data_IF_344416903618
#
_entry.id   IF_344416903618
#
_cell.length_a   1.000
_cell.length_b   1.000
_cell.length_c   1.000
_cell.angle_alpha   90.00
_cell.angle_beta   90.00
_cell.angle_gamma   90.00
#
_symmetry.space_group_name_H-M   'P 1'
#
loop_
_entity.id
_entity.type
_entity.pdbx_description
1 polymer ?
#
# COMPACT_ATOMS: atom_id res chain seq x y z
N UNK A 1 -3.62 13.47 29.22
CA UNK A 1 -2.72 12.53 30.12
C UNK A 1 -1.29 13.27 29.83
N UNK A 2 -0.86 13.81 31.07
CA UNK A 2 0.78 13.72 31.04
C UNK A 2 1.26 12.76 31.09
N UNK A 3 2.59 12.72 29.79
CA UNK A 3 3.77 11.72 29.82
C UNK A 3 4.48 12.55 30.15
N UNK A 4 4.90 12.43 31.42
CA UNK A 4 7.06 13.01 31.43
C UNK A 4 7.74 12.37 30.96
N UNK A 5 8.35 13.06 30.17
CA UNK A 5 9.85 12.73 29.63
C UNK A 5 10.81 12.84 30.73
N UNK A 6 11.32 11.63 31.87
CA UNK A 6 12.26 11.21 32.23
C UNK A 6 13.30 10.59 31.55
N UNK A 7 14.23 11.58 30.80
CA UNK A 7 15.45 11.42 30.54
C UNK A 7 16.76 11.27 31.59
N UNK A 8 16.88 9.92 32.03
CA UNK A 8 18.12 9.99 32.69
C UNK A 8 19.49 11.24 32.82
N UNK A 9 19.68 11.53 33.83
CA UNK A 9 20.49 11.84 34.56
C UNK A 9 21.69 11.16 34.46
N UNK A 10 22.54 11.42 33.60
CA UNK A 10 24.08 10.39 33.96
C UNK A 10 24.60 11.35 35.52
N UNK A 11 24.03 10.92 36.61
CA UNK A 11 24.40 10.72 37.39
C UNK A 11 26.05 10.67 37.56
N UNK A 12 27.03 11.90 37.22
CA UNK A 12 28.25 11.44 37.14
C UNK A 12 28.83 11.59 38.83
N UNK A 13 28.64 10.76 39.97
CA UNK A 13 29.23 10.73 41.27
C UNK A 13 30.62 10.04 41.34
N UNK A 14 31.35 10.96 41.73
CA UNK A 14 32.76 10.69 42.32
C UNK A 14 33.95 11.45 42.05
N UNK A 15 34.20 12.29 43.24
CA UNK A 15 35.66 12.57 43.57
C UNK A 15 35.54 14.38 42.98
N UNK A 16 35.08 15.19 43.82
CA UNK A 16 35.59 16.50 44.22
C UNK A 16 35.71 16.39 45.53
N UNK A 17 36.56 15.56 46.36
CA UNK A 17 37.08 15.50 47.91
C UNK A 17 38.12 16.36 47.87
N UNK A 18 38.09 17.58 48.29
CA UNK A 18 39.47 18.03 49.19
C UNK A 18 40.67 18.38 48.36
N UNK A 19 40.39 19.34 47.32
CA UNK A 19 42.02 20.35 47.90
C UNK A 19 42.22 21.00 49.11
N UNK A 20 42.99 19.84 49.80
CA UNK A 20 43.19 19.96 51.63
C UNK A 20 43.99 19.63 51.98
N UNK A 21 45.29 19.71 52.06
CA UNK A 21 45.94 19.22 53.51
C UNK A 21 46.59 17.75 53.11
N UNK A 22 47.55 17.26 52.63
CA UNK A 22 48.21 16.25 53.19
C UNK A 22 49.66 16.83 52.90
N UNK A 23 50.68 17.40 53.39
CA UNK A 23 51.85 16.59 53.79
C UNK A 23 51.64 15.26 54.33
N UNK A 24 51.58 14.64 53.38
CA UNK A 24 51.62 12.88 54.08
C UNK A 24 52.98 13.15 54.27
N UNK A 25 52.53 12.40 55.85
CA UNK A 25 53.88 11.57 56.45
C UNK A 25 54.75 10.73 55.36
N UNK A 26 56.08 11.49 54.97
CA UNK A 26 56.39 11.25 53.56
C UNK A 26 57.27 9.97 54.21
N UNK A 27 56.43 8.68 54.27
CA UNK A 27 57.26 7.53 54.68
C UNK A 27 57.78 7.28 53.80
N UNK A 28 59.49 7.14 53.96
CA UNK A 28 60.66 7.28 52.85
C UNK A 28 59.64 5.36 52.98
N UNK A 29 60.33 5.15 51.33
CA UNK A 29 60.17 3.78 51.08
C UNK A 29 60.97 2.63 52.05
N UNK A 30 60.31 1.48 52.72
CA UNK A 30 61.20 0.57 53.32
C UNK A 30 62.53 0.05 52.75
N UNK A 31 62.83 0.24 51.13
CA UNK A 31 63.98 -0.50 50.86
C UNK A 31 64.72 0.81 51.03
N UNK A 32 64.63 2.10 50.81
CA UNK A 32 65.31 3.65 51.09
C UNK A 32 65.85 3.18 52.14
N UNK A 33 65.22 3.34 52.91
CA UNK A 33 65.15 3.34 54.64
C UNK A 33 65.84 2.20 54.95
N UNK A 34 66.04 1.04 54.60
CA UNK A 34 67.12 -0.20 55.13
C UNK A 34 68.24 0.63 54.43
N UNK A 35 68.08 0.69 52.92
CA UNK A 35 69.38 1.35 52.23
C UNK A 35 70.45 2.43 53.28
N UNK A 36 69.72 3.58 53.39
CA UNK A 36 69.91 4.85 54.40
C UNK A 36 70.63 4.00 55.72
N UNK A 37 69.80 3.02 56.34
CA UNK A 37 70.84 2.94 57.45
C UNK A 37 72.02 2.10 56.75
N UNK A 38 71.84 1.48 56.15
CA UNK A 38 72.94 0.37 56.11
C UNK A 38 74.34 1.68 55.99
N UNK A 39 73.84 2.58 54.94
CA UNK A 39 74.62 3.53 54.14
C UNK A 39 75.39 4.16 55.54
N UNK A 40 74.60 4.72 56.51
CA UNK A 40 74.71 5.32 57.75
C UNK A 40 75.59 4.75 58.40
N UNK A 41 75.08 3.15 59.27
CA UNK A 41 76.51 2.44 59.71
C UNK A 41 77.70 2.36 59.31
N UNK A 42 77.94 1.93 57.76
CA UNK A 42 79.47 2.33 56.83
C UNK A 42 79.84 3.48 57.47
N UNK A 43 78.96 4.74 57.19
CA UNK A 43 79.63 6.03 57.63
C UNK A 43 80.55 6.49 58.62
N UNK A 44 79.50 5.74 60.00
CA UNK A 44 79.80 5.71 61.44
C UNK A 44 81.31 4.99 61.65
N UNK A 45 81.27 3.69 60.63
CA UNK A 45 82.82 2.99 60.81
C UNK A 45 83.66 3.92 59.85
N UNK A 46 83.65 4.37 59.02
CA UNK A 46 84.50 5.17 58.32
C UNK A 46 85.16 6.33 59.12
N UNK A 47 84.40 7.21 59.84
CA UNK A 47 84.40 8.35 60.87
C UNK A 47 85.16 7.59 61.93
N UNK A 48 84.68 6.67 62.64
CA UNK A 48 85.66 6.12 63.52
C UNK A 48 87.28 5.37 63.17
N UNK A 49 87.66 5.17 61.60
CA UNK A 49 88.75 4.91 61.62
C UNK A 49 89.53 6.21 60.74
N UNK A 50 88.86 6.98 60.19
CA UNK A 50 89.52 7.98 59.12
C UNK A 50 89.45 9.49 59.88
N UNK A 51 88.54 9.65 60.32
CA UNK A 51 88.25 10.97 61.13
C UNK A 51 87.26 11.29 60.21
N UNK A 52 86.31 12.83 60.13
CA UNK A 52 85.03 12.85 60.19
C UNK A 52 85.46 14.01 58.77
N UNK A 53 86.37 14.31 58.37
CA UNK A 53 86.64 14.91 57.52
C UNK A 53 86.80 14.38 55.91
N UNK A 54 87.03 12.49 56.06
CA UNK A 54 86.92 12.04 55.04
C UNK A 54 85.76 11.50 54.81
N UNK A 55 83.85 11.85 55.32
CA UNK A 55 82.93 11.66 54.86
C UNK A 55 82.07 12.73 54.52
N UNK A 56 83.04 14.26 54.85
CA UNK A 56 81.95 15.80 54.65
C UNK A 56 81.72 15.77 53.34
N UNK A 57 82.02 16.00 52.51
CA UNK A 57 81.67 15.94 51.33
C UNK A 57 80.53 15.17 50.58
N UNK A 58 81.17 13.87 50.62
CA UNK A 58 80.48 12.62 50.54
C UNK A 58 78.87 12.32 50.86
N UNK A 59 78.72 13.03 51.79
CA UNK A 59 77.64 12.64 52.76
C UNK A 59 76.48 13.44 52.08
N UNK A 60 76.48 14.74 51.35
CA UNK A 60 75.21 15.81 50.79
C UNK A 60 75.33 14.61 49.31
N UNK A 61 76.16 14.52 48.63
CA UNK A 61 75.89 13.43 47.70
C UNK A 61 74.96 12.71 48.04
N UNK A 62 75.71 11.10 49.14
CA UNK A 62 74.81 10.01 49.38
C UNK A 62 73.54 10.37 49.96
N UNK A 63 72.82 11.46 50.33
CA UNK A 63 71.61 12.11 50.82
C UNK A 63 70.81 12.23 49.88
N UNK A 64 71.33 13.06 48.87
CA UNK A 64 70.71 13.91 47.30
C UNK A 64 70.27 12.51 46.76
N UNK A 65 71.15 11.30 46.50
CA UNK A 65 71.35 10.51 46.20
C UNK A 65 69.94 9.22 46.81
N UNK A 66 69.95 9.33 47.82
CA UNK A 66 68.98 8.41 48.79
C UNK A 66 67.68 9.42 49.04
N UNK A 67 67.44 10.82 48.76
CA UNK A 67 66.56 11.83 48.18
C UNK A 67 65.41 11.79 47.09
N UNK A 68 66.70 11.51 46.29
CA UNK A 68 66.28 11.04 44.44
C UNK A 68 65.58 9.67 44.23
N UNK A 69 66.01 8.53 44.90
CA UNK A 69 65.26 7.73 44.77
C UNK A 69 64.33 7.05 45.90
N UNK A 70 64.25 7.85 46.75
CA UNK A 70 62.98 7.52 47.40
C UNK A 70 61.85 8.11 46.34
N UNK A 71 61.89 9.48 46.12
CA UNK A 71 61.63 10.19 45.35
C UNK A 71 60.96 9.73 44.03
N UNK A 72 61.66 8.52 43.28
CA UNK A 72 61.50 7.42 42.22
C UNK A 72 60.61 6.22 42.71
N UNK A 73 60.78 6.03 44.08
CA UNK A 73 59.76 4.71 44.20
C UNK A 73 58.69 5.60 44.56
N UNK A 74 58.41 6.69 44.77
CA UNK A 74 56.79 7.55 45.18
C UNK A 74 56.57 7.75 43.73
N UNK A 75 57.10 8.02 43.02
CA UNK A 75 56.67 8.21 41.08
C UNK A 75 56.26 6.46 40.63
N UNK A 76 57.09 5.96 40.91
CA UNK A 76 56.72 4.10 40.70
C UNK A 76 55.70 3.48 41.15
N UNK A 77 55.15 4.59 42.79
CA UNK A 77 53.78 3.80 43.22
C UNK A 77 52.92 4.12 42.55
N UNK A 78 52.92 5.81 42.76
CA UNK A 78 51.56 6.46 41.84
C UNK A 78 51.49 5.91 40.14
N UNK A 79 52.53 5.79 39.46
CA UNK A 79 52.21 5.46 38.61
C UNK A 79 51.87 3.92 37.97
N UNK A 80 52.26 3.53 39.13
CA UNK A 80 51.17 1.46 39.29
C UNK A 80 49.77 2.09 39.64
N UNK A 81 49.30 2.91 40.83
CA UNK A 81 48.21 2.62 40.90
C UNK A 81 47.47 3.51 39.47
N UNK A 82 47.86 4.13 38.34
CA UNK A 82 47.74 4.80 37.66
C UNK A 82 47.12 3.89 36.41
N UNK A 83 48.32 3.12 36.31
CA UNK A 83 48.09 1.75 35.69
C UNK A 83 46.96 1.01 36.29
N UNK A 84 46.49 0.35 37.00
CA UNK A 84 45.47 -0.40 37.24
C UNK A 84 44.53 0.54 37.33
N UNK A 85 44.25 1.67 37.85
CA UNK A 85 42.75 2.90 37.20
C UNK A 85 42.47 2.30 35.43
N UNK A 86 43.90 2.58 34.67
CA UNK A 86 43.57 2.48 33.72
C UNK A 86 43.71 0.98 32.78
N UNK A 87 43.70 0.45 33.35
CA UNK A 87 43.23 -1.49 33.43
C UNK A 87 41.76 -1.63 33.54
N UNK A 88 41.43 -1.37 34.56
CA UNK A 88 40.26 -1.32 35.16
C UNK A 88 39.22 -0.40 34.12
N UNK A 89 39.79 0.91 33.66
CA UNK A 89 38.67 1.74 32.49
C UNK A 89 38.50 0.67 31.47
N UNK A 90 39.51 0.59 31.00
CA UNK A 90 39.78 0.19 29.49
C UNK A 90 38.67 -1.65 30.12
N UNK A 91 38.89 -2.56 31.30
CA UNK A 91 38.14 -3.57 31.39
C UNK A 91 36.82 -3.02 31.25
N UNK A 92 36.06 -1.85 32.02
CA UNK A 92 34.81 -1.40 31.56
C UNK A 92 34.55 -1.34 30.30
N UNK A 93 35.70 -0.73 29.22
CA UNK A 93 35.01 0.07 27.97
C UNK A 93 35.05 -1.16 27.05
N UNK A 94 35.43 -2.66 27.44
CA UNK A 94 35.41 -3.68 26.76
C UNK A 94 34.22 -4.21 26.80
N UNK A 95 33.78 -4.17 28.17
CA UNK A 95 31.86 -4.59 28.72
C UNK A 95 30.93 -3.30 27.88
N UNK A 96 31.59 -2.48 27.90
CA UNK A 96 30.37 -1.84 27.17
C UNK A 96 29.98 -1.85 25.82
N UNK A 97 31.44 -1.84 25.62
CA UNK A 97 31.70 -1.76 23.86
C UNK A 97 30.88 -3.81 23.27
N UNK A 98 30.90 -4.10 24.27
CA UNK A 98 30.28 -6.12 23.99
C UNK A 98 29.03 -6.06 23.90
N UNK A 99 28.61 -5.51 25.06
CA UNK A 99 26.75 -5.13 25.16
C UNK A 99 26.59 -4.38 23.97
N UNK A 100 26.74 -3.65 23.75
CA UNK A 100 26.45 -2.68 22.71
C UNK A 100 26.69 -3.16 21.54
N UNK A 101 27.19 -4.22 21.08
CA UNK A 101 27.76 -4.73 20.14
C UNK A 101 26.82 -6.06 19.53
N UNK A 102 26.44 -6.79 20.87
CA UNK A 102 25.71 -7.59 21.45
C UNK A 102 24.08 -7.31 20.22
N UNK A 103 23.74 -6.02 21.46
CA UNK A 103 21.84 -5.09 21.39
C UNK A 103 22.20 -4.89 19.59
N UNK A 104 23.63 -4.15 19.00
CA UNK A 104 23.25 -4.00 17.39
C UNK A 104 23.08 -5.46 16.69
N UNK A 105 23.82 -6.31 17.04
CA UNK A 105 23.30 -7.45 16.55
C UNK A 105 22.00 -7.92 16.48
N UNK A 106 21.20 -7.63 17.62
CA UNK A 106 19.82 -8.26 17.62
C UNK A 106 19.15 -7.25 16.96
N UNK A 107 19.67 -6.26 16.93
CA UNK A 107 18.37 -4.83 16.32
C UNK A 107 18.99 -4.93 14.62
N UNK A 108 20.25 -5.31 14.32
CA UNK A 108 20.33 -5.66 12.48
C UNK A 108 19.47 -6.61 12.29
N UNK A 109 19.08 -8.26 12.98
CA UNK A 109 18.75 -9.11 13.23
C UNK A 109 16.70 -8.67 13.11
N UNK A 110 16.69 -7.83 14.19
CA UNK A 110 15.58 -7.23 14.23
C UNK A 110 14.98 -6.69 12.25
N UNK A 111 15.54 -6.05 12.22
CA UNK A 111 15.77 -5.13 10.75
C UNK A 111 15.48 -5.93 9.58
N UNK A 112 15.80 -7.25 9.58
CA UNK A 112 16.21 -8.23 8.46
C UNK A 112 14.64 -9.07 8.92
N UNK A 113 14.06 -9.17 10.03
CA UNK A 113 13.00 -9.96 10.03
C UNK A 113 11.86 -9.30 9.56
N UNK A 114 11.69 -7.56 9.88
CA UNK A 114 10.65 -6.60 9.54
C UNK A 114 10.36 -6.63 8.19
N UNK A 115 12.07 -6.42 7.54
CA UNK A 115 12.45 -6.17 5.71
C UNK A 115 11.31 -7.53 5.16
N UNK A 116 11.94 -8.59 5.77
CA UNK A 116 11.22 -10.09 5.06
C UNK A 116 9.48 -9.85 5.11
N UNK A 117 9.05 -9.23 6.19
CA UNK A 117 8.24 -9.43 6.77
C UNK A 117 7.22 -8.46 5.97
N UNK A 118 7.86 -7.25 5.09
CA UNK A 118 7.46 -6.51 4.04
C UNK A 118 7.53 -6.66 2.97
N UNK A 119 8.65 -7.54 2.73
CA UNK A 119 8.67 -8.07 1.31
C UNK A 119 7.57 -9.15 0.91
N UNK A 120 7.29 -10.00 2.17
CA UNK A 120 6.44 -11.17 1.90
C UNK A 120 4.42 -10.74 1.75
N UNK A 121 4.75 -9.00 2.62
CA UNK A 121 3.39 -8.63 2.72
C UNK A 121 3.39 -7.99 1.36
N UNK A 122 4.59 -7.27 0.68
CA UNK A 122 4.37 -6.80 -0.69
C UNK A 122 3.80 -7.71 -1.78
N UNK A 123 4.75 -8.51 -1.67
CA UNK A 123 4.42 -10.08 -2.96
C UNK A 123 2.86 -10.49 -2.75
N UNK A 124 2.19 -10.57 -1.49
CA UNK A 124 1.03 -10.83 -1.41
C UNK A 124 0.08 -9.42 -1.58
N UNK A 125 0.43 -8.66 -1.59
CA UNK A 125 -0.75 -7.32 -2.41
C UNK A 125 -0.54 -6.80 -3.89
N UNK A 126 0.67 -7.68 -4.39
CA UNK A 126 1.33 -8.03 -5.76
C UNK A 126 0.29 -8.52 -6.16
N UNK A 127 -0.11 -10.16 -5.60
CA UNK A 127 -0.61 -10.88 -6.16
C UNK A 127 -2.01 -10.66 -6.21
N UNK A 128 -2.41 -10.30 -5.09
CA UNK A 128 -3.70 -9.47 -5.30
C UNK A 128 -4.22 -8.50 -6.24
N UNK A 129 -2.93 -7.39 -6.44
CA UNK A 129 -3.38 -7.02 -7.62
C UNK A 129 -3.97 -7.06 -8.81
N UNK A 130 -2.74 -8.42 -9.24
CA UNK A 130 -2.76 -9.61 -10.33
C UNK A 130 -4.24 -10.06 -10.34
N UNK A 131 -4.72 -10.14 -9.20
CA UNK A 131 -6.19 -11.39 -9.44
C UNK A 131 -7.04 -10.23 -9.60
N UNK A 132 -7.19 -8.75 -9.11
CA UNK A 132 -8.42 -8.11 -9.24
C UNK A 132 -7.95 -7.35 -10.85
N UNK A 133 -7.00 -7.12 -11.07
CA UNK A 133 -6.58 -6.97 -12.52
C UNK A 133 -7.32 -7.85 -13.69
N UNK A 134 -7.21 -9.22 -13.43
CA UNK A 134 -7.88 -10.32 -14.38
C UNK A 134 -9.09 -10.05 -14.07
N UNK A 135 -9.76 -9.25 -12.83
CA UNK A 135 -11.41 -9.71 -12.56
C UNK A 135 -12.12 -8.25 -13.27
N UNK A 136 -11.54 -7.62 -13.12
CA UNK A 136 -11.49 -6.36 -14.21
C UNK A 136 -12.14 -6.74 -15.66
N UNK A 137 -10.61 -7.14 -16.13
CA UNK A 137 -10.56 -7.47 -17.95
C UNK A 137 -11.62 -8.52 -17.73
N UNK A 138 -11.94 -9.50 -17.27
CA UNK A 138 -13.28 -10.28 -17.33
C UNK A 138 -14.21 -9.89 -17.51
N UNK A 139 -14.76 -8.55 -16.28
CA UNK A 139 -15.90 -7.79 -16.44
C UNK A 139 -15.86 -6.66 -17.27
N UNK A 140 -14.97 -6.46 -18.03
CA UNK A 140 -14.48 -5.40 -18.99
C UNK A 140 -15.47 -6.51 -20.79
N UNK A 141 -14.94 -7.35 -20.16
CA UNK A 141 -15.47 -8.35 -21.49
C UNK A 141 -17.08 -8.37 -21.86
N UNK A 142 -17.80 -8.62 -20.17
CA UNK A 142 -19.13 -9.27 -19.64
C UNK A 142 -19.59 -7.96 -20.21
N UNK A 143 -19.34 -6.40 -19.62
CA UNK A 143 -19.78 -5.45 -20.17
C UNK A 143 -20.14 -5.30 -21.71
N UNK A 144 -18.99 -5.64 -22.66
CA UNK A 144 -19.17 -5.75 -23.65
C UNK A 144 -19.76 -5.90 -24.51
N UNK A 145 -19.78 -7.65 -24.03
CA UNK A 145 -21.00 -8.69 -24.80
C UNK A 145 -22.23 -8.35 -24.22
N UNK A 146 -22.49 -7.53 -23.05
CA UNK A 146 -23.94 -7.16 -22.33
C UNK A 146 -24.20 -5.83 -23.46
N UNK A 147 -23.40 -4.96 -23.88
CA UNK A 147 -23.58 -3.53 -24.39
C UNK A 147 -23.88 -4.05 -25.97
N UNK A 148 -23.46 -5.42 -26.70
CA UNK A 148 -23.56 -5.75 -27.99
C UNK A 148 -24.95 -6.56 -28.26
N UNK A 149 -25.18 -7.02 -26.61
CA UNK A 149 -26.65 -8.01 -27.17
C UNK A 149 -27.85 -6.61 -26.59
N UNK A 150 -27.48 -6.04 -26.21
CA UNK A 150 -28.78 -5.03 -26.27
C UNK A 150 -28.50 -3.98 -27.58
N UNK A 151 -27.68 -3.63 -28.02
CA UNK A 151 -27.89 -3.03 -28.90
C UNK A 151 -28.26 -3.77 -30.30
N UNK A 152 -27.94 -5.28 -30.38
CA UNK A 152 -29.30 -5.90 -31.62
C UNK A 152 -30.64 -6.22 -30.57
N UNK A 153 -30.94 -5.84 -29.38
CA UNK A 153 -32.38 -6.09 -29.17
C UNK A 153 -33.15 -4.77 -29.88
N UNK A 154 -32.11 -3.01 -28.84
CA UNK A 154 -33.04 -1.98 -29.86
C UNK A 154 -32.91 -1.88 -31.10
N UNK A 155 -32.03 -2.44 -31.95
CA UNK A 155 -32.10 -2.82 -33.41
C UNK A 155 -33.39 -3.30 -33.61
N UNK A 156 -33.54 -4.58 -33.59
CA UNK A 156 -34.89 -5.58 -33.69
C UNK A 156 -36.22 -4.82 -32.80
N UNK A 157 -36.05 -3.87 -31.76
CA UNK A 157 -37.09 -3.06 -31.91
C UNK A 157 -37.62 -1.81 -32.52
N UNK A 158 -36.69 -1.18 -32.98
CA UNK A 158 -36.41 -0.24 -34.03
C UNK A 158 -37.32 -0.71 -35.18
N UNK A 159 -36.60 -2.22 -36.06
CA UNK A 159 -37.36 -2.54 -37.39
C UNK A 159 -39.08 -3.04 -36.60
N UNK A 160 -39.23 -3.39 -35.58
CA UNK A 160 -40.70 -4.15 -35.21
C UNK A 160 -41.69 -2.80 -34.73
N UNK A 161 -40.90 -1.64 -34.75
CA UNK A 161 -41.47 -0.05 -34.74
C UNK A 161 -42.13 0.22 -35.86
N UNK A 162 -40.47 0.03 -37.02
CA UNK A 162 -41.17 0.69 -38.46
C UNK A 162 -42.00 0.24 -39.07
N UNK A 163 -42.16 -1.12 -38.70
CA UNK A 163 -43.69 -2.33 -39.29
C UNK A 163 -44.37 -1.82 -38.92
N UNK A 164 -45.19 -1.93 -37.70
CA UNK A 164 -46.05 -1.38 -37.04
C UNK A 164 -46.77 0.06 -37.39
N UNK A 165 -45.52 1.46 -37.95
CA UNK A 165 -45.96 2.50 -37.95
C UNK A 165 -46.54 2.26 -39.54
N UNK A 166 -45.95 1.61 -40.33
CA UNK A 166 -46.16 1.39 -41.62
C UNK A 166 -47.92 0.44 -42.10
N UNK A 167 -48.00 -0.35 -40.95
CA UNK A 167 -48.59 -1.14 -40.91
C UNK A 167 -50.36 -0.13 -40.51
N UNK A 168 -49.74 0.56 -39.34
CA UNK A 168 -51.02 1.69 -39.11
C UNK A 168 -51.53 2.71 -40.36
N UNK A 169 -50.11 3.24 -40.82
CA UNK A 169 -50.21 4.25 -41.99
C UNK A 169 -50.85 3.31 -42.99
N UNK A 170 -51.02 2.62 -43.50
CA UNK A 170 -51.82 1.60 -44.39
C UNK A 170 -53.35 1.25 -43.86
N UNK A 171 -53.72 1.05 -42.68
CA UNK A 171 -54.81 0.88 -42.09
C UNK A 171 -55.69 2.06 -42.06
N UNK A 172 -54.97 3.46 -41.52
CA UNK A 172 -55.30 4.81 -41.80
C UNK A 172 -55.84 4.89 -43.32
N UNK A 173 -55.10 4.56 -44.16
CA UNK A 173 -55.39 5.01 -45.67
C UNK A 173 -56.90 4.08 -45.99
N UNK A 174 -56.48 2.93 -45.41
CA UNK A 174 -57.64 2.17 -45.73
C UNK A 174 -59.07 2.18 -45.20
N UNK A 175 -59.21 2.98 -44.10
CA UNK A 175 -59.98 4.24 -43.02
C UNK A 175 -60.64 4.93 -43.84
N UNK A 176 -59.73 6.03 -44.51
CA UNK A 176 -59.80 7.23 -45.37
C UNK A 176 -60.72 6.63 -46.58
N UNK A 177 -59.92 5.49 -47.45
CA UNK A 177 -60.67 4.64 -48.64
C UNK A 177 -62.42 4.46 -48.13
N UNK A 178 -62.10 4.01 -47.06
CA UNK A 178 -63.57 3.56 -46.81
C UNK A 178 -64.94 4.39 -46.78
N UNK A 179 -64.01 5.76 -46.00
CA UNK A 179 -65.08 7.21 -45.22
C UNK A 179 -65.13 7.89 -46.67
N UNK A 180 -64.37 7.72 -47.81
CA UNK A 180 -64.93 8.04 -49.02
C UNK A 180 -65.79 7.27 -49.56
N UNK A 181 -66.17 6.12 -49.71
CA UNK A 181 -66.55 5.24 -50.18
C UNK A 181 -67.94 5.48 -49.89
N UNK A 182 -68.36 5.24 -48.63
CA UNK A 182 -69.46 5.73 -47.88
C UNK A 182 -70.06 6.71 -48.42
N UNK A 183 -69.02 8.14 -48.05
CA UNK A 183 -69.42 9.36 -48.89
C UNK A 183 -70.10 9.72 -50.04
N UNK A 184 -69.91 8.85 -51.34
CA UNK A 184 -70.04 8.86 -52.20
C UNK A 184 -71.59 7.85 -52.35
N UNK A 185 -71.39 7.07 -51.85
CA UNK A 185 -72.56 5.94 -52.03
C UNK A 185 -73.96 6.80 -51.07
N UNK A 186 -73.45 7.41 -50.33
CA UNK A 186 -74.76 8.30 -49.49
C UNK A 186 -75.18 9.34 -50.56
N UNK A 187 -74.18 10.01 -51.09
CA UNK A 187 -74.41 11.00 -52.13
C UNK A 187 -74.68 10.79 -53.17
N UNK A 188 -74.22 9.27 -53.68
CA UNK A 188 -75.54 8.54 -54.98
C UNK A 188 -76.40 7.99 -54.77
N UNK A 189 -76.66 7.97 -53.57
CA UNK A 189 -78.98 7.25 -52.69
C UNK A 189 -79.37 8.11 -52.84
N UNK A 190 -78.99 9.08 -52.33
CA UNK A 190 -79.55 10.67 -51.46
C UNK A 190 -79.50 10.21 -50.05
N UNK A 191 -79.04 11.25 -48.80
CA UNK A 191 -79.10 11.32 -47.77
C UNK A 191 -80.32 10.36 -46.95
N UNK A 192 -81.85 10.81 -47.43
CA UNK A 192 -82.48 10.40 -47.06
C UNK A 192 -82.51 8.87 -46.99
N UNK A 193 -82.42 8.61 -48.06
CA UNK A 193 -82.75 7.10 -48.70
C UNK A 193 -81.15 6.10 -47.77
N UNK A 194 -80.37 6.68 -48.09
CA UNK A 194 -78.87 6.29 -47.57
C UNK A 194 -78.97 5.89 -46.01
N UNK A 195 -79.75 6.61 -45.12
CA UNK A 195 -80.34 6.35 -43.25
C UNK A 195 -81.20 5.70 -43.21
N UNK A 196 -81.92 5.28 -43.87
CA UNK A 196 -82.76 4.36 -44.18
C UNK A 196 -82.44 3.22 -44.12
N UNK A 197 -81.13 2.77 -45.63
CA UNK A 197 -81.13 1.19 -45.74
C UNK A 197 -80.06 1.10 -44.43
N UNK A 198 -79.35 2.05 -43.58
CA UNK A 198 -78.16 1.82 -42.92
C UNK A 198 -78.82 1.47 -41.34
N UNK A 199 -80.28 2.08 -41.32
CA UNK A 199 -81.26 1.62 -40.31
C UNK A 199 -81.99 0.50 -39.78
N UNK A 200 -82.00 -0.76 -40.84
CA UNK A 200 -82.31 -2.20 -40.99
C UNK A 200 -81.53 -3.22 -40.64
N UNK A 201 -81.87 -3.75 -39.83
CA UNK A 201 -81.03 -4.45 -38.67
C UNK A 201 -80.40 -5.74 -39.66
N UNK A 202 -79.48 -5.77 -39.77
CA UNK A 202 -78.45 -7.15 -40.21
C UNK A 202 -79.18 -8.45 -39.80
N UNK A 203 -79.63 -9.23 -40.25
CA UNK A 203 -80.57 -10.65 -39.83
C UNK A 203 -78.66 -11.40 -40.24
N UNK A 204 -78.47 -11.83 -39.20
CA UNK A 204 -77.57 -13.00 -39.35
C UNK A 204 -78.32 -14.17 -39.64
N UNK A 205 -77.95 -14.73 -40.95
CA UNK A 205 -78.49 -15.97 -41.46
C UNK A 205 -77.32 -16.71 -41.94
N UNK A 206 -77.48 -17.74 -41.13
CA UNK A 206 -77.07 -19.13 -40.90
C UNK A 206 -78.49 -19.75 -41.66
N UNK A 207 -78.79 -19.85 -42.97
CA UNK A 207 -79.21 -20.93 -43.82
C UNK A 207 -79.09 -21.31 -45.00
N UNK A 208 -78.59 -22.50 -45.38
CA UNK A 208 -78.20 -23.32 -46.62
C UNK A 208 -79.42 -22.88 -47.75
N UNK A 209 -79.45 -22.86 -48.89
CA UNK A 209 -80.37 -23.17 -49.82
C UNK A 209 -81.07 -21.51 -50.45
N UNK A 210 -80.68 -21.28 -51.28
CA UNK A 210 -81.49 -20.52 -52.71
C UNK A 210 -80.24 -20.22 -53.72
N UNK A 211 -80.83 -20.36 -54.84
CA UNK A 211 -80.03 -20.00 -56.06
C UNK A 211 -81.23 -18.82 -57.00
N UNK A 212 -79.94 -17.80 -57.39
CA UNK A 212 -80.45 -16.65 -57.99
C UNK A 212 -81.01 -15.64 -57.48
N UNK A 213 -79.83 -14.28 -57.58
CA UNK A 213 -80.19 -13.35 -58.53
C UNK A 213 -78.88 -12.71 -58.49
N UNK A 214 -78.68 -12.08 -59.44
CA UNK A 214 -77.15 -11.17 -59.74
C UNK A 214 -77.52 -9.38 -59.40
N UNK A 215 -76.34 -9.32 -59.02
CA UNK A 215 -75.76 -7.83 -59.04
C UNK A 215 -76.72 -7.45 -58.13
N UNK A 216 -75.74 -6.92 -56.62
CA UNK A 216 -74.77 -5.77 -56.25
C UNK A 216 -73.71 -6.68 -55.99
N UNK A 217 -72.48 -6.65 -55.42
CA UNK A 217 -71.43 -6.90 -54.95
C UNK A 217 -71.53 -6.44 -53.69
N UNK A 218 -72.83 -5.61 -52.53
CA UNK A 218 -72.72 -4.64 -51.69
C UNK A 218 -71.96 -6.22 -50.49
N UNK A 219 -70.24 -5.95 -50.59
CA UNK A 219 -69.67 -6.92 -49.15
C UNK A 219 -69.42 -5.37 -48.12
N UNK A 220 -70.65 -4.55 -47.98
CA UNK A 220 -70.55 -3.78 -46.41
C UNK A 220 -69.90 -4.89 -45.89
N UNK A 221 -68.86 -5.37 -45.66
CA UNK A 221 -68.56 -5.96 -44.44
C UNK A 221 -67.53 -5.33 -43.66
N UNK A 222 -67.77 -3.96 -43.45
CA UNK A 222 -66.92 -2.95 -43.17
C UNK A 222 -66.84 -2.78 -41.64
N UNK A 223 -67.88 -3.17 -40.70
CA UNK A 223 -68.03 -2.83 -39.25
C UNK A 223 -67.23 -4.46 -38.49
N UNK A 224 -67.62 -5.50 -38.88
CA UNK A 224 -67.06 -6.69 -38.28
C UNK A 224 -65.96 -6.56 -37.94
N UNK A 225 -64.95 -6.36 -39.19
CA UNK A 225 -63.50 -6.52 -39.11
C UNK A 225 -62.63 -5.77 -38.61
N UNK A 226 -63.51 -4.34 -38.61
CA UNK A 226 -62.72 -3.38 -37.61
C UNK A 226 -62.85 -3.41 -35.68
N UNK A 227 -64.08 -4.36 -35.42
CA UNK A 227 -64.21 -5.05 -33.90
C UNK A 227 -63.51 -5.56 -34.08
N UNK A 228 -63.23 -7.03 -34.94
CA UNK A 228 -62.16 -7.92 -34.60
C UNK A 228 -60.39 -7.52 -34.53
N UNK A 229 -60.12 -6.55 -35.49
CA UNK A 229 -58.54 -5.55 -35.23
C UNK A 229 -58.77 -4.54 -33.98
N UNK A 230 -59.43 -3.89 -33.40
CA UNK A 230 -59.67 -3.34 -32.37
C UNK A 230 -59.26 -4.62 -30.95
N UNK A 231 -59.93 -5.68 -31.04
CA UNK A 231 -59.36 -7.11 -30.26
C UNK A 231 -57.86 -7.47 -30.00
N UNK A 232 -57.48 -7.63 -31.68
CA UNK A 232 -56.16 -8.01 -31.52
C UNK A 232 -54.91 -6.61 -31.65
N UNK A 233 -55.37 -5.77 -30.95
CA UNK A 233 -54.19 -4.54 -30.67
C UNK A 233 -54.08 -4.56 -29.39
N UNK A 234 -54.85 -5.10 -28.75
CA UNK A 234 -54.73 -5.37 -27.02
C UNK A 234 -54.22 -7.12 -26.39
N UNK A 235 -53.78 -7.74 -27.07
CA UNK A 235 -53.18 -9.14 -26.80
C UNK A 235 -51.68 -9.25 -27.69
N UNK A 236 -50.89 -8.27 -27.21
CA UNK A 236 -49.06 -9.07 -27.25
C UNK A 236 -48.33 -8.90 -26.32
N UNK A 237 -48.98 -9.55 -25.11
CA UNK A 237 -48.38 -9.86 -24.23
C UNK A 237 -47.68 -11.22 -24.32
N UNK A 238 -46.30 -11.34 -25.18
CA UNK A 238 -45.48 -12.40 -24.92
C UNK A 238 -44.79 -12.56 -23.67
N UNK A 239 -45.36 -13.60 -22.83
CA UNK A 239 -44.49 -13.99 -21.34
C UNK A 239 -43.41 -14.61 -21.95
N UNK A 240 -42.51 -13.39 -22.41
CA UNK A 240 -41.47 -13.77 -22.61
C UNK A 240 -40.47 -14.81 -21.26
N UNK A 241 -40.35 -16.21 -20.83
CA UNK A 241 -39.69 -16.24 -20.15
C UNK A 241 -38.38 -15.94 -19.83
N UNK A 242 -37.97 -14.97 -19.99
CA UNK A 242 -36.35 -14.05 -19.73
C UNK A 242 -35.65 -15.17 -18.63
N UNK A 243 -36.37 -15.78 -18.04
CA UNK A 243 -35.70 -16.28 -16.72
C UNK A 243 -34.68 -17.84 -16.93
N UNK A 244 -35.62 -18.32 -17.90
CA UNK A 244 -35.02 -19.75 -18.61
C UNK A 244 -33.67 -18.98 -19.60
N UNK A 245 -34.09 -18.54 -20.47
CA UNK A 245 -32.81 -18.39 -21.27
C UNK A 245 -31.39 -17.59 -20.78
N UNK A 246 -31.18 -16.94 -19.39
CA UNK A 246 -30.38 -16.35 -18.63
C UNK A 246 -30.00 -17.76 -18.24
N UNK A 247 -30.80 -18.72 -17.40
CA UNK A 247 -30.35 -19.54 -16.81
C UNK A 247 -29.59 -20.89 -17.87
N UNK A 248 -30.30 -21.23 -18.97
CA UNK A 248 -29.82 -21.98 -19.89
C UNK A 248 -28.20 -21.22 -20.23
N UNK A 249 -27.92 -20.33 -20.36
CA UNK A 249 -26.64 -19.62 -20.83
C UNK A 249 -25.74 -19.70 -19.57
N UNK A 250 -26.20 -20.15 -18.31
CA UNK A 250 -25.42 -20.02 -16.98
C UNK A 250 -24.71 -21.29 -17.14
N UNK A 251 -25.40 -22.55 -17.36
CA UNK A 251 -24.72 -23.98 -17.43
C UNK A 251 -23.54 -24.15 -18.46
N UNK A 252 -23.75 -22.91 -19.82
CA UNK A 252 -23.24 -23.46 -20.74
C UNK A 252 -21.91 -22.75 -20.36
N UNK A 253 -21.69 -21.51 -19.75
CA UNK A 253 -20.22 -21.16 -19.41
C UNK A 253 -19.94 -21.45 -18.27
N UNK A 254 -20.40 -22.74 -17.08
CA UNK A 254 -19.92 -23.56 -16.26
C UNK A 254 -18.74 -24.16 -16.68
N UNK A 255 -19.19 -25.05 -17.92
CA UNK A 255 -18.63 -26.18 -18.90
C UNK A 255 -17.24 -25.42 -19.78
N UNK A 256 -17.47 -24.34 -20.38
CA UNK A 256 -16.37 -23.83 -21.53
C UNK A 256 -15.23 -23.34 -20.44
N UNK A 257 -15.24 -22.36 -19.31
CA UNK A 257 -14.29 -21.90 -18.54
C UNK A 257 -13.87 -22.74 -16.97
N UNK A 258 -14.62 -23.79 -16.78
CA UNK A 258 -14.56 -24.75 -15.65
C UNK A 258 -12.96 -24.63 -15.42
N UNK A 259 -12.71 -23.82 -13.70
CA UNK A 259 -11.41 -24.38 -13.54
C UNK A 259 -10.23 -23.38 -12.93
N UNK A 260 -10.53 -21.93 -13.02
CA UNK A 260 -10.14 -20.92 -11.64
C UNK A 260 -11.24 -20.27 -10.85
N UNK A 261 -11.08 -20.77 -9.77
CA UNK A 261 -11.55 -20.44 -8.33
C UNK A 261 -12.40 -18.99 -8.63
N UNK A 262 -13.90 -19.86 -8.47
CA UNK A 262 -14.87 -18.69 -7.96
C UNK A 262 -14.47 -17.49 -7.50
N UNK A 263 -14.82 -16.49 -7.90
CA UNK A 263 -14.47 -15.30 -7.43
C UNK A 263 -15.16 -14.75 -5.84
N UNK A 264 -16.00 -15.67 -6.02
CA UNK A 264 -16.58 -16.00 -4.31
C UNK A 264 -15.49 -16.70 -3.28
N UNK A 265 -14.68 -17.41 -4.05
CA UNK A 265 -13.41 -18.12 -2.81
C UNK A 265 -12.78 -17.36 -2.69
N UNK A 266 -12.57 -16.50 -3.43
CA UNK A 266 -11.45 -15.15 -3.23
C UNK A 266 -11.44 -14.44 -2.47
N UNK A 267 -13.23 -13.80 -2.37
CA UNK A 267 -14.07 -13.10 -1.38
C UNK A 267 -14.15 -14.04 0.09
N UNK A 268 -14.23 -15.02 -0.10
CA UNK A 268 -14.43 -15.95 1.16
C UNK A 268 -13.07 -15.66 2.20
N UNK A 269 -11.78 -15.44 1.61
CA UNK A 269 -10.96 -16.06 2.94
C UNK A 269 -11.06 -15.08 4.15
N UNK A 270 -11.00 -15.61 5.51
CA UNK A 270 -11.45 -15.09 6.49
C UNK A 270 -9.86 -14.25 6.96
N UNK A 271 -10.25 -12.69 6.68
CA UNK A 271 -9.62 -11.58 7.00
C UNK A 271 -9.33 -12.31 8.77
N UNK A 272 -8.06 -12.50 8.66
CA UNK A 272 -7.59 -12.92 10.50
C UNK A 272 -7.43 -11.19 10.40
N UNK A 273 -8.15 -10.75 11.65
CA UNK A 273 -7.57 -9.64 12.53
C UNK A 273 -6.90 -10.13 13.49
N UNK A 274 -5.73 -9.69 13.39
CA UNK A 274 -4.83 -9.64 15.00
C UNK A 274 -5.08 -8.37 15.65
N UNK A 275 -4.96 -8.07 16.38
CA UNK A 275 -5.31 -7.25 17.89
C UNK A 275 -5.09 -6.12 17.36
N UNK A 276 -5.65 -4.90 18.00
CA UNK A 276 -4.98 -3.81 17.98
C UNK A 276 -4.33 -3.28 19.01
N UNK A 277 -2.94 -3.33 19.12
CA UNK A 277 -1.25 -2.36 19.44
C UNK A 277 -0.50 -2.66 18.38
N UNK A 278 -0.39 -1.55 17.72
CA UNK A 278 1.12 -1.01 17.13
C UNK A 278 0.50 0.28 16.47
N UNK A 279 1.53 1.05 17.03
CA UNK A 279 1.17 2.35 17.01
C UNK A 279 1.54 3.08 15.45
N UNK A 280 0.52 3.41 14.40
CA UNK A 280 0.65 4.05 13.51
C UNK A 280 1.85 5.19 13.35
N UNK A 281 2.75 4.85 12.46
CA UNK A 281 4.21 6.32 11.83
C UNK A 281 3.25 7.32 11.87
N UNK A 282 3.31 8.41 12.66
CA UNK A 282 2.61 9.45 12.46
C UNK A 282 3.40 9.69 11.10
N UNK A 283 2.48 10.59 9.92
CA UNK A 283 3.10 11.66 8.79
C UNK A 283 3.51 12.48 9.48
N UNK A 284 4.97 12.80 9.25
CA UNK A 284 5.73 13.84 9.49
C UNK A 284 5.52 14.61 8.26
N UNK A 285 4.28 15.94 8.26
CA UNK A 285 4.21 16.80 7.17
C UNK A 285 5.89 17.38 7.12
N UNK A 286 6.50 17.29 5.63
CA UNK A 286 7.62 18.12 5.08
C UNK A 286 7.20 19.63 4.82
N UNK A 287 7.83 20.46 5.55
CA UNK A 287 7.99 22.08 5.15
C UNK A 287 8.07 21.75 3.75
N UNK A 288 7.23 23.04 2.88
CA UNK A 288 7.37 23.52 1.73
C UNK A 288 8.60 24.65 1.62
N UNK A 289 9.70 24.04 0.92
CA UNK A 289 10.86 25.09 0.82
C UNK A 289 10.92 25.84 -0.66
N UNK A 290 11.00 27.27 -0.46
CA UNK A 290 10.34 28.42 -1.24
C UNK A 290 11.76 28.34 -2.36
N UNK A 291 11.24 28.64 -3.80
CA UNK A 291 12.00 28.96 -4.89
C UNK A 291 13.08 30.03 -4.52
N UNK A 292 14.70 30.17 -4.37
CA UNK A 292 14.94 31.22 -4.69
C UNK A 292 16.19 30.73 -5.81
N UNK A 293 16.39 31.41 -6.53
CA UNK A 293 17.05 31.64 -7.42
C UNK A 293 18.64 32.27 -7.25
N UNK A 294 19.72 31.48 -7.47
CA UNK A 294 21.16 31.70 -7.81
C UNK A 294 21.95 30.92 -8.67
N UNK A 295 22.57 31.51 -9.81
CA UNK A 295 23.02 30.79 -10.25
C UNK A 295 24.57 30.42 -9.90
N UNK A 296 25.34 29.76 -10.35
CA UNK A 296 26.51 29.56 -10.23
C UNK A 296 26.84 28.54 -11.35
N UNK A 297 27.19 28.78 -12.05
CA UNK A 297 28.02 27.96 -13.41
C UNK A 297 29.11 27.72 -12.87
N UNK A 298 29.85 26.14 -12.59
CA UNK A 298 30.86 25.75 -12.44
C UNK A 298 31.25 24.63 -13.87
N UNK A 299 32.31 24.48 -14.33
CA UNK A 299 32.43 24.39 -15.49
C UNK A 299 33.24 22.93 -15.65
N UNK A 300 33.30 21.64 -15.81
CA UNK A 300 33.96 20.06 -15.78
C UNK A 300 34.37 20.48 -17.16
N UNK A 301 35.80 20.43 -16.70
CA UNK A 301 37.00 19.72 -17.88
C UNK A 301 36.98 18.59 -17.61
N UNK A 302 36.78 17.63 -18.96
CA UNK A 302 37.30 16.18 -18.80
C UNK A 302 38.69 16.34 -19.12
N UNK A 303 39.21 15.36 -18.25
CA UNK A 303 40.57 14.77 -18.25
C UNK A 303 40.81 13.47 -18.67
N UNK A 304 41.16 13.21 -19.69
CA UNK A 304 41.37 11.89 -20.59
C UNK A 304 42.50 11.40 -19.85
N UNK A 305 42.54 10.73 -19.48
CA UNK A 305 43.81 9.77 -18.61
C UNK A 305 44.17 8.60 -19.93
N UNK A 306 45.11 8.92 -20.80
CA UNK A 306 45.75 7.87 -21.76
C UNK A 306 47.29 7.40 -20.61
N UNK A 307 46.69 6.10 -20.95
CA UNK A 307 47.59 5.16 -20.39
C UNK A 307 48.24 4.33 -21.50
N UNK A 308 49.91 4.82 -21.28
CA UNK A 308 50.89 4.42 -21.92
C UNK A 308 52.01 2.89 -21.85
N UNK A 309 51.23 2.15 -23.16
CA UNK A 309 52.08 0.61 -23.54
C UNK A 309 52.98 0.84 -22.62
N UNK A 310 53.89 0.11 -21.84
CA UNK A 310 55.68 -0.23 -21.66
C UNK A 310 55.55 -1.34 -22.25
N UNK A 311 56.53 -1.62 -23.21
CA UNK A 311 57.14 -2.52 -24.11
C UNK A 311 57.56 -3.10 -23.34
N UNK A 312 57.41 -5.06 -23.72
CA UNK A 312 57.70 -5.96 -23.14
C UNK A 312 59.32 -6.88 -24.45
N UNK A 313 60.60 -6.27 -24.32
CA UNK A 313 61.53 -7.35 -24.06
C UNK A 313 62.56 -7.25 -22.97
#
# INVERSE_FOLDING_TARGET
MQSSTSSNELIYGGASSAYGSEEASHVMSDKVQAIASAVYKEFESMIQKFGQESVKDLMPLVVNVLENLDSAFLEKDELAVDNEMLKEENEQLLNQYERERQMRKSQDQKYLEVEESLLEQNRELENKVGSMASIVRMLELKTKNACDHASRLEEREADQKMEYDKLHERYNELLRTHIDHVERTKFLMGTEMFDMANSLPVASKNNKNSMAMSAIDSNVRGISDIISAVHMSQSTHADLNLASHINSNERDWHEEFGGLQTAAEILATPRKEKPANSPLPSVVESPKEVVTSEDVDEEEEDDEQKVPERFLI
#
